data_IF_342144837796
#
_entry.id   IF_342144837796
#
_cell.length_a   1.000
_cell.length_b   1.000
_cell.length_c   1.000
_cell.angle_alpha   90.00
_cell.angle_beta   90.00
_cell.angle_gamma   90.00
#
_symmetry.space_group_name_H-M   'P 1'
#
loop_
_entity.id
_entity.type
_entity.pdbx_description
1 polymer ?
#
# COMPACT_ATOMS: atom_id res chain seq x y z
N UNK A 1 4.23 46.79 8.30
CA UNK A 1 4.04 45.87 7.54
C UNK A 1 2.86 44.93 8.04
N UNK A 2 1.94 44.71 7.71
CA UNK A 2 0.92 43.72 8.80
C UNK A 2 1.35 42.60 8.27
N UNK A 3 1.66 41.44 9.24
CA UNK A 3 1.48 40.11 9.34
C UNK A 3 0.29 39.53 8.97
N UNK A 4 0.37 39.16 7.61
CA UNK A 4 -1.05 38.30 7.09
C UNK A 4 -1.00 36.98 7.42
N UNK A 5 -1.57 36.34 8.86
CA UNK A 5 -1.72 34.92 8.84
C UNK A 5 -3.59 34.54 8.69
N UNK A 6 -3.18 33.05 8.24
CA UNK A 6 -4.77 32.59 7.89
C UNK A 6 -6.10 32.95 8.93
N UNK A 7 -7.19 32.65 8.12
CA UNK A 7 -8.21 33.39 9.44
C UNK A 7 -8.31 32.13 10.60
N UNK A 8 -7.93 30.74 10.34
CA UNK A 8 -7.84 29.74 11.00
C UNK A 8 -7.13 29.95 11.79
N UNK A 9 -5.89 30.74 11.88
CA UNK A 9 -5.35 30.66 13.57
C UNK A 9 -5.86 32.01 14.39
N UNK A 10 -7.04 33.34 14.07
CA UNK A 10 -7.30 34.10 14.65
C UNK A 10 -8.31 33.31 15.95
N UNK A 11 -8.75 34.22 17.07
CA UNK A 11 -9.68 33.63 17.40
C UNK A 11 -11.03 34.63 16.96
N UNK A 12 -11.83 33.80 17.19
CA UNK A 12 -13.11 34.25 16.63
C UNK A 12 -14.03 35.53 17.74
N UNK A 13 -13.20 35.18 18.78
CA UNK A 13 -13.39 36.62 19.83
C UNK A 13 -12.90 37.69 19.76
N UNK A 14 -11.21 37.66 19.35
CA UNK A 14 -10.24 38.56 19.63
C UNK A 14 -9.85 39.29 18.13
N UNK A 15 -10.25 38.64 17.62
CA UNK A 15 -9.85 38.54 16.10
C UNK A 15 -8.32 38.15 16.05
N UNK A 16 -7.57 38.29 17.10
CA UNK A 16 -6.08 38.10 17.22
C UNK A 16 -5.42 36.65 17.00
N UNK A 17 -4.01 36.88 16.37
CA UNK A 17 -3.93 35.33 16.48
C UNK A 17 -3.59 34.52 17.80
N UNK A 18 -4.13 33.49 17.63
CA UNK A 18 -4.36 32.39 18.86
C UNK A 18 -2.57 32.31 19.56
N UNK A 19 -2.10 32.07 20.87
CA UNK A 19 -0.91 31.87 21.39
C UNK A 19 -1.40 30.73 22.12
N UNK A 20 -2.42 30.72 22.87
CA UNK A 20 -2.97 29.19 23.59
C UNK A 20 -4.71 28.74 22.84
N UNK A 21 -4.45 28.55 22.03
CA UNK A 21 -5.35 27.48 21.55
C UNK A 21 -6.20 26.98 21.90
N UNK A 22 -7.38 26.74 22.40
CA UNK A 22 -8.32 25.75 23.18
C UNK A 22 -9.66 25.55 22.65
N UNK A 23 -10.04 24.35 22.44
CA UNK A 23 -10.90 24.27 21.82
C UNK A 23 -12.36 23.76 22.61
N UNK A 24 -13.51 23.77 22.22
CA UNK A 24 -14.63 23.97 23.10
C UNK A 24 -15.25 22.45 22.22
N UNK A 25 -16.23 21.65 23.73
CA UNK A 25 -16.96 20.67 23.22
C UNK A 25 -18.02 20.66 21.80
N UNK A 26 -18.19 22.23 21.05
CA UNK A 26 -18.89 22.58 19.75
C UNK A 26 -17.66 22.52 18.69
N UNK A 27 -16.57 21.86 19.07
CA UNK A 27 -15.19 21.61 18.12
C UNK A 27 -14.59 23.30 17.32
N UNK A 28 -15.02 24.11 17.99
CA UNK A 28 -14.60 25.37 17.60
C UNK A 28 -13.25 25.78 18.54
N UNK A 29 -12.68 26.30 18.61
CA UNK A 29 -10.78 26.55 18.88
C UNK A 29 -11.33 28.61 19.07
N UNK A 30 -10.40 28.60 20.15
CA UNK A 30 -10.26 29.78 20.88
C UNK A 30 -9.20 30.28 21.41
N UNK A 31 -8.78 31.97 21.61
CA UNK A 31 -7.61 32.08 22.83
C UNK A 31 -8.05 32.36 24.15
N UNK A 32 -7.15 30.92 24.85
CA UNK A 32 -7.74 30.83 26.43
C UNK A 32 -8.11 32.01 27.11
N UNK A 33 -7.50 32.78 27.13
CA UNK A 33 -7.62 34.21 27.53
C UNK A 33 -9.45 34.86 27.13
N UNK A 34 -9.36 34.41 25.70
CA UNK A 34 -10.86 35.28 25.59
C UNK A 34 -12.23 34.56 25.83
N UNK A 35 -11.58 33.09 25.68
CA UNK A 35 -12.74 32.66 26.00
C UNK A 35 -13.39 32.20 27.62
N UNK A 36 -11.84 31.83 28.05
CA UNK A 36 -12.00 32.42 29.91
C UNK A 36 -13.23 33.34 30.37
N UNK A 37 -12.46 34.52 29.47
CA UNK A 37 -13.45 36.24 29.56
C UNK A 37 -14.96 35.63 29.50
N UNK A 38 -15.24 35.47 28.36
CA UNK A 38 -16.49 35.26 27.92
C UNK A 38 -17.47 34.19 29.12
N UNK A 39 -16.81 32.91 29.40
CA UNK A 39 -17.34 32.39 30.48
C UNK A 39 -17.93 33.14 31.78
N UNK A 40 -16.42 33.58 31.90
CA UNK A 40 -16.28 34.52 33.63
C UNK A 40 -17.32 35.82 33.87
N UNK A 41 -17.80 36.24 32.53
CA UNK A 41 -18.41 37.33 32.17
C UNK A 41 -20.56 36.54 32.36
N UNK A 42 -20.56 35.43 32.72
CA UNK A 42 -21.60 35.09 32.74
C UNK A 42 -22.57 33.85 31.40
N UNK A 43 -21.69 33.93 30.38
CA UNK A 43 -22.11 33.30 29.02
C UNK A 43 -22.18 32.17 29.45
N UNK A 44 -23.12 31.82 29.19
CA UNK A 44 -23.53 29.90 29.03
C UNK A 44 -23.04 29.37 27.90
N UNK A 45 -23.02 30.17 26.28
CA UNK A 45 -23.24 29.36 24.55
C UNK A 45 -21.77 29.64 24.09
N UNK A 46 -21.83 29.21 23.30
CA UNK A 46 -20.56 28.90 22.50
C UNK A 46 -20.64 30.17 21.77
N UNK A 47 -19.45 30.86 21.50
CA UNK A 47 -19.52 32.36 20.60
C UNK A 47 -19.95 32.46 19.42
N UNK A 48 -19.65 31.24 18.75
CA UNK A 48 -19.68 31.06 16.99
C UNK A 48 -20.85 30.08 16.90
N UNK A 49 -21.27 29.20 17.66
CA UNK A 49 -22.73 28.28 17.48
C UNK A 49 -23.94 28.79 18.01
N UNK A 50 -23.64 29.90 19.18
CA UNK A 50 -24.69 30.25 19.86
C UNK A 50 -25.39 28.63 20.60
N UNK A 51 -24.54 27.72 20.64
CA UNK A 51 -25.17 26.70 21.68
C UNK A 51 -25.06 26.48 22.95
N UNK A 52 -25.66 25.95 23.71
CA UNK A 52 -25.67 25.79 25.17
C UNK A 52 -23.79 25.22 25.69
N UNK A 53 -23.07 25.57 26.61
CA UNK A 53 -21.68 25.17 27.11
C UNK A 53 -22.10 24.01 27.39
N UNK A 54 -21.89 22.61 28.12
CA UNK A 54 -21.58 21.66 29.42
C UNK A 54 -21.35 22.45 30.58
N UNK A 55 -21.85 21.95 31.56
CA UNK A 55 -21.62 22.83 32.83
C UNK A 55 -20.57 22.84 33.37
N UNK A 56 -19.77 21.65 32.74
CA UNK A 56 -18.17 21.84 33.26
C UNK A 56 -17.52 21.66 32.18
N UNK A 57 -17.36 22.87 31.45
CA UNK A 57 -16.44 23.17 29.82
C UNK A 57 -15.34 23.01 30.21
N UNK A 58 -14.87 22.10 30.52
CA UNK A 58 -12.82 21.98 30.00
C UNK A 58 -12.06 22.55 28.67
N UNK A 59 -11.41 23.89 28.85
CA UNK A 59 -11.41 24.07 28.15
C UNK A 59 -9.96 22.98 27.55
N UNK A 60 -9.87 22.56 26.24
CA UNK A 60 -9.23 21.30 25.68
C UNK A 60 -8.02 22.36 24.93
N UNK A 61 -6.65 22.18 25.65
CA UNK A 61 -5.97 22.71 24.90
C UNK A 61 -5.53 21.78 23.30
N UNK A 62 -5.59 22.83 22.18
CA UNK A 62 -4.69 22.56 21.32
C UNK A 62 -3.82 22.20 20.23
N UNK A 63 -2.69 21.63 21.11
CA UNK A 63 -1.49 21.61 20.94
C UNK A 63 -0.57 21.57 19.79
N UNK A 64 -1.81 20.94 18.65
CA UNK A 64 -1.54 20.78 16.75
C UNK A 64 -1.53 21.98 16.27
N UNK A 65 -2.90 22.99 16.74
CA UNK A 65 -3.07 24.21 16.20
C UNK A 65 -1.50 25.44 16.69
N UNK A 66 -1.52 24.75 18.32
CA UNK A 66 -0.38 25.57 18.65
C UNK A 66 0.77 25.58 18.06
N UNK A 67 1.57 24.48 17.76
CA UNK A 67 2.29 24.25 16.90
C UNK A 67 2.47 24.55 15.64
N UNK A 68 0.91 24.49 15.13
CA UNK A 68 1.00 25.34 13.76
C UNK A 68 1.36 26.28 13.47
N UNK A 69 0.58 27.26 14.78
CA UNK A 69 0.83 28.61 14.46
C UNK A 69 2.46 29.32 15.10
N UNK A 70 3.21 28.61 15.87
CA UNK A 70 4.31 28.60 16.06
C UNK A 70 5.21 28.53 15.04
N UNK A 71 5.14 27.54 14.45
CA UNK A 71 5.99 27.48 13.03
C UNK A 71 5.17 28.08 12.07
N UNK A 72 4.50 28.62 12.14
CA UNK A 72 3.99 29.93 11.03
C UNK A 72 5.20 30.75 10.66
N UNK A 73 5.65 30.63 9.03
CA UNK A 73 6.09 32.02 8.62
C UNK A 73 5.14 32.31 8.07
N UNK A 74 4.87 33.99 8.10
CA UNK A 74 3.95 34.65 7.31
C UNK A 74 4.65 35.07 6.23
N UNK A 75 3.46 35.03 4.94
CA UNK A 75 4.13 35.77 3.40
C UNK A 75 3.96 37.11 3.82
N UNK A 76 5.41 37.82 4.25
CA UNK A 76 5.63 39.61 3.70
C UNK A 76 5.42 39.68 2.13
N UNK A 77 3.91 40.25 2.34
CA UNK A 77 3.96 41.07 0.83
C UNK A 77 4.89 42.61 1.15
N UNK A 78 5.80 42.65 0.70
CA UNK A 78 6.90 43.04 0.48
C UNK A 78 8.23 43.91 2.09
N UNK A 79 9.25 42.89 1.49
CA UNK A 79 10.39 43.80 2.40
C UNK A 79 11.63 42.46 2.07
N UNK A 80 12.41 43.10 0.89
CA UNK A 80 13.52 42.04 0.88
C UNK A 80 14.33 41.17 1.46
N UNK A 81 14.05 40.00 1.25
CA UNK A 81 14.70 38.93 1.03
C UNK A 81 15.75 39.41 0.69
N UNK A 82 17.02 39.48 1.55
CA UNK A 82 18.47 38.76 1.08
C UNK A 82 17.82 37.99 0.11
N UNK A 83 18.69 37.84 -1.25
CA UNK A 83 18.50 37.10 -2.48
C UNK A 83 19.03 35.61 -1.89
N UNK A 84 18.73 34.60 -1.19
CA UNK A 84 18.76 33.64 -2.04
C UNK A 84 17.51 33.47 -2.78
N UNK A 85 17.53 33.83 -3.94
CA UNK A 85 16.72 32.78 -5.12
C UNK A 85 16.05 31.73 -3.98
N UNK A 86 14.30 31.38 -3.85
CA UNK A 86 13.42 30.26 -3.73
C UNK A 86 14.36 29.57 -5.11
N UNK A 87 14.75 28.28 -4.80
CA UNK A 87 14.83 27.97 -6.20
C UNK A 87 13.49 27.54 -7.10
N UNK A 88 13.46 27.95 -7.78
CA UNK A 88 12.10 27.58 -8.35
C UNK A 88 11.34 26.32 -8.54
N UNK A 89 11.91 25.33 -8.04
CA UNK A 89 11.06 24.29 -7.47
C UNK A 89 10.32 24.35 -5.97
N UNK A 90 10.99 25.32 -5.64
CA UNK A 90 9.54 25.48 -4.01
C UNK A 90 9.01 26.50 -4.51
N UNK A 91 8.96 27.36 -5.41
CA UNK A 91 7.47 27.93 -5.69
C UNK A 91 6.94 26.75 -6.40
N UNK A 92 7.54 25.87 -7.04
CA UNK A 92 6.37 25.14 -7.92
C UNK A 92 5.32 24.12 -7.08
N UNK A 93 6.45 23.92 -5.80
CA UNK A 93 5.29 22.89 -4.58
C UNK A 93 4.34 24.07 -3.64
N UNK A 94 4.60 25.15 -3.73
CA UNK A 94 3.71 25.17 -2.80
C UNK A 94 2.70 26.20 -3.94
N UNK A 95 2.44 26.32 -5.10
CA UNK A 95 1.57 26.79 -6.19
C UNK A 95 0.82 25.00 -6.73
N UNK A 96 1.35 24.36 -5.91
CA UNK A 96 0.35 22.98 -6.55
C UNK A 96 -0.72 22.52 -6.05
N UNK A 97 -1.54 23.15 -6.78
CA UNK A 97 -3.63 22.88 -6.68
C UNK A 97 -4.13 21.84 -7.32
N UNK A 98 -5.53 21.65 -6.91
CA UNK A 98 -6.43 20.68 -7.04
C UNK A 98 -7.34 21.79 -8.19
N UNK A 99 -7.86 21.32 -9.66
CA UNK A 99 -7.16 20.53 -10.03
C UNK A 99 -5.64 21.36 -10.70
N UNK A 100 -4.46 20.47 -10.95
CA UNK A 100 -3.83 20.97 -11.62
C UNK A 100 -3.44 20.17 -13.49
N UNK A 101 -2.55 21.25 -14.49
CA UNK A 101 -2.80 21.11 -15.31
C UNK A 101 -1.12 19.82 -16.28
N UNK A 102 -1.24 19.23 -17.35
CA UNK A 102 -0.31 18.17 -17.60
C UNK A 102 1.12 18.68 -17.63
N UNK A 103 1.36 20.29 -17.81
CA UNK A 103 2.66 20.53 -17.93
C UNK A 103 3.12 21.25 -16.38
N UNK A 104 2.62 20.88 -15.90
CA UNK A 104 3.01 21.26 -13.81
C UNK A 104 3.48 19.74 -13.47
N UNK A 105 2.13 18.62 -13.66
CA UNK A 105 2.67 17.35 -13.53
C UNK A 105 4.09 17.37 -14.12
N UNK A 106 4.17 17.25 -15.44
CA UNK A 106 5.35 16.88 -16.06
C UNK A 106 6.62 17.39 -15.70
N UNK A 107 6.77 18.73 -15.44
CA UNK A 107 7.84 19.23 -14.56
C UNK A 107 8.48 18.51 -13.53
N UNK A 108 6.65 18.45 -12.22
CA UNK A 108 6.80 17.91 -11.47
C UNK A 108 7.69 16.51 -11.18
N UNK A 109 7.03 15.52 -12.46
CA UNK A 109 7.79 14.09 -12.69
C UNK A 109 9.53 14.43 -12.95
N UNK A 110 9.58 15.07 -13.77
CA UNK A 110 11.12 15.60 -14.05
C UNK A 110 12.02 15.54 -13.30
N UNK A 111 11.95 16.83 -12.14
CA UNK A 111 12.29 17.08 -11.36
C UNK A 111 12.43 15.68 -10.06
N UNK A 112 11.07 15.35 -9.72
CA UNK A 112 11.30 13.96 -8.69
C UNK A 112 12.02 12.89 -9.12
N UNK A 113 12.03 12.80 -10.33
CA UNK A 113 13.06 11.86 -11.17
C UNK A 113 14.51 11.96 -10.72
N UNK A 114 15.19 13.35 -10.98
CA UNK A 114 16.47 13.68 -10.95
C UNK A 114 17.08 14.20 -9.61
N UNK A 115 16.03 14.78 -8.81
CA UNK A 115 16.78 15.09 -7.41
C UNK A 115 16.08 14.51 -6.27
N UNK A 116 16.36 13.78 -5.45
CA UNK A 116 16.26 12.95 -4.67
C UNK A 116 16.06 14.36 -3.52
N UNK A 117 17.10 15.13 -3.15
CA UNK A 117 16.68 16.58 -2.04
C UNK A 117 15.04 16.92 -2.49
N UNK A 118 14.90 16.96 -4.12
CA UNK A 118 13.06 17.73 -4.26
C UNK A 118 11.96 16.59 -3.65
N UNK A 119 12.75 15.56 -4.15
CA UNK A 119 11.77 14.57 -3.38
C UNK A 119 11.24 14.50 -2.55
N UNK A 120 12.39 14.52 -1.82
CA UNK A 120 12.10 14.69 -0.07
C UNK A 120 11.24 16.08 0.77
N UNK A 121 11.69 16.94 -0.25
CA UNK A 121 11.08 17.98 -0.10
C UNK A 121 9.63 18.25 -0.75
N UNK A 122 9.18 17.46 -1.75
CA UNK A 122 7.78 17.29 -2.03
C UNK A 122 7.15 16.03 -1.31
N UNK A 123 7.51 15.13 -0.89
CA UNK A 123 7.02 14.09 0.03
C UNK A 123 6.55 14.97 1.18
N UNK A 124 7.39 15.60 2.04
CA UNK A 124 7.59 16.35 3.14
C UNK A 124 6.33 17.51 3.12
N UNK A 125 5.78 18.06 1.81
CA UNK A 125 4.89 19.00 1.78
C UNK A 125 3.06 18.90 1.84
N UNK A 126 2.30 19.51 1.20
CA UNK A 126 1.15 19.19 0.89
C UNK A 126 1.13 18.50 -0.36
N UNK A 127 2.04 18.37 -1.18
CA UNK A 127 1.63 17.38 -2.46
C UNK A 127 1.28 16.27 -2.88
N UNK A 128 1.55 15.71 -2.09
CA UNK A 128 1.12 13.98 -2.05
C UNK A 128 -0.67 13.79 -1.97
N UNK A 129 -1.28 14.96 -1.17
CA UNK A 129 -2.47 14.92 -1.45
C UNK A 129 -2.97 14.94 -2.57
N UNK A 130 -2.67 15.98 -3.16
CA UNK A 130 -2.87 16.31 -4.80
C UNK A 130 -2.57 15.45 -5.64
N UNK A 131 -1.39 15.15 -5.62
CA UNK A 131 -1.33 13.64 -6.25
C UNK A 131 -1.65 12.42 -6.25
N UNK A 132 -2.61 12.15 -5.05
CA UNK A 132 -3.63 10.97 -4.57
C UNK A 132 -4.62 11.21 -5.51
N UNK A 133 -5.47 12.86 -5.33
CA UNK A 133 -6.75 13.04 -5.69
C UNK A 133 -6.28 12.61 -7.54
N UNK A 134 -5.27 13.29 -8.34
CA UNK A 134 -5.27 13.44 -9.25
C UNK A 134 -5.34 11.29 -9.77
N UNK A 135 -4.35 10.64 -8.62
CA UNK A 135 -4.47 9.38 -9.14
C UNK A 135 -5.77 8.72 -8.68
N UNK A 136 -6.37 9.10 -8.18
CA UNK A 136 -7.96 8.58 -8.04
C UNK A 136 -8.91 8.52 -9.25
N UNK A 137 -8.75 9.15 -9.96
CA UNK A 137 -10.02 9.59 -11.58
C UNK A 137 -9.12 9.27 -12.45
N UNK A 138 -9.54 8.85 -13.16
CA UNK A 138 -8.92 8.01 -14.66
C UNK A 138 -9.89 9.51 -15.62
N UNK A 139 -8.73 10.10 -16.24
CA UNK A 139 -8.85 11.53 -16.95
C UNK A 139 -8.30 11.31 -17.90
N UNK A 140 -8.71 11.70 -19.24
CA UNK A 140 -8.38 12.02 -20.75
C UNK A 140 -7.01 12.53 -20.74
N UNK A 141 -6.16 13.04 -20.17
CA UNK A 141 -5.36 13.49 -20.17
C UNK A 141 -4.41 13.42 -19.86
N UNK A 142 -4.06 12.15 -19.04
CA UNK A 142 -2.66 11.23 -18.55
C UNK A 142 -2.56 11.92 -17.46
N UNK A 143 -3.25 12.75 -16.38
CA UNK A 143 -3.02 13.68 -15.16
C UNK A 143 -3.16 12.11 -14.31
N UNK A 144 -3.56 10.69 -14.18
CA UNK A 144 -3.50 9.96 -13.47
C UNK A 144 -2.27 9.20 -13.60
N UNK A 145 -1.69 9.16 -14.72
CA UNK A 145 -0.37 8.29 -15.13
C UNK A 145 0.10 9.35 -14.40
N UNK A 146 0.61 10.96 -15.09
CA UNK A 146 1.66 11.56 -14.00
C UNK A 146 1.62 11.66 -12.80
N UNK A 147 0.58 11.53 -12.10
CA UNK A 147 0.50 11.58 -10.28
C UNK A 147 1.10 9.91 -9.79
N UNK A 148 1.06 9.21 -10.80
CA UNK A 148 1.08 7.66 -9.71
C UNK A 148 2.83 7.09 -10.27
N UNK A 149 3.15 7.88 -11.72
CA UNK A 149 4.58 7.81 -11.63
C UNK A 149 5.43 8.90 -10.65
N UNK A 150 4.78 10.13 -10.12
CA UNK A 150 5.56 11.12 -9.39
C UNK A 150 5.67 10.36 -7.89
N UNK A 151 4.32 9.83 -7.25
CA UNK A 151 3.46 8.66 -6.22
C UNK A 151 4.90 7.62 -6.18
N UNK A 152 5.37 7.11 -6.78
CA UNK A 152 6.00 5.91 -7.31
C UNK A 152 7.38 6.55 -7.14
N UNK A 153 8.31 7.63 -7.49
CA UNK A 153 9.25 8.01 -7.22
C UNK A 153 9.36 8.59 -5.66
N UNK A 154 8.29 8.93 -5.04
CA UNK A 154 8.36 9.39 -3.48
C UNK A 154 8.43 8.15 -2.78
N UNK A 155 7.83 6.89 -3.15
CA UNK A 155 7.55 5.79 -2.35
C UNK A 155 9.26 4.80 -2.30
N UNK A 156 10.14 5.29 -3.36
CA UNK A 156 11.36 5.07 -3.34
C UNK A 156 12.05 5.85 -2.46
N UNK A 157 11.84 6.98 -1.52
CA UNK A 157 12.64 7.87 -1.27
C UNK A 157 13.02 7.70 0.46
N UNK A 158 12.88 6.16 0.47
CA UNK A 158 13.18 5.63 1.74
C UNK A 158 11.72 5.34 2.66
N UNK A 159 12.10 4.60 3.79
CA UNK A 159 11.13 4.16 4.58
C UNK A 159 9.96 5.13 4.90
N UNK A 160 10.39 6.55 5.73
CA UNK A 160 9.80 7.10 5.90
C UNK A 160 8.68 7.75 4.96
N UNK A 161 8.93 7.97 3.74
CA UNK A 161 8.28 8.70 2.48
C UNK A 161 7.31 7.19 2.15
N UNK A 162 7.53 6.08 2.64
CA UNK A 162 6.46 4.84 2.49
C UNK A 162 5.23 4.77 3.38
N UNK A 163 5.94 4.69 4.52
CA UNK A 163 4.91 5.04 6.07
C UNK A 163 3.87 6.30 5.97
N UNK A 164 4.89 7.39 5.49
CA UNK A 164 3.83 9.07 4.87
C UNK A 164 2.78 8.74 3.95
N UNK A 165 3.20 7.98 3.13
CA UNK A 165 1.91 8.01 1.37
C UNK A 165 1.41 7.32 1.97
N UNK A 166 1.18 6.16 2.83
CA UNK A 166 0.25 5.34 3.09
C UNK A 166 -0.85 6.39 4.40
N UNK A 167 -0.08 7.16 5.23
CA UNK A 167 -0.94 7.92 6.29
C UNK A 167 -1.56 8.56 5.85
N UNK A 168 -1.00 9.18 4.46
CA UNK A 168 -1.51 10.42 3.66
C UNK A 168 -2.63 10.02 3.05
N UNK A 169 -3.76 8.45 3.04
CA UNK A 169 -4.41 7.80 2.61
C UNK A 169 -4.01 7.14 0.70
N UNK A 170 -3.23 7.01 0.68
CA UNK A 170 -2.73 6.36 -0.97
C UNK A 170 -3.52 5.17 -1.06
N UNK A 171 -4.39 4.50 -0.01
CA UNK A 171 -4.47 2.77 -0.61
C UNK A 171 -5.87 3.30 -1.77
N UNK A 172 -6.39 4.40 -1.12
CA UNK A 172 -7.76 4.55 -2.03
C UNK A 172 -7.37 4.51 -3.46
N UNK A 173 -7.00 5.64 -3.62
CA UNK A 173 -6.78 5.94 -4.79
C UNK A 173 -5.95 5.22 -5.94
N UNK A 174 -4.99 4.29 -5.05
CA UNK A 174 -4.49 2.85 -5.55
C UNK A 174 -5.32 1.95 -5.97
N UNK A 175 -6.05 1.62 -5.40
CA UNK A 175 -7.14 0.62 -5.32
C UNK A 175 -8.45 0.98 -6.57
N UNK A 176 -8.42 1.86 -6.83
CA UNK A 176 -9.29 2.53 -7.70
C UNK A 176 -8.18 2.44 -9.06
N UNK A 177 -7.11 2.92 -8.94
CA UNK A 177 -6.13 2.97 -10.27
C UNK A 177 -6.06 1.25 -10.61
N UNK A 178 -6.02 0.62 -9.44
CA UNK A 178 -5.74 -0.83 -9.55
C UNK A 178 -7.10 -1.31 -10.73
N UNK A 179 -8.06 -1.25 -9.92
CA UNK A 179 -9.70 -1.38 -10.31
C UNK A 179 -10.30 -1.37 -11.64
N UNK A 180 -9.54 -0.15 -12.22
CA UNK A 180 -9.47 0.48 -13.95
C UNK A 180 -8.62 -0.70 -14.92
N UNK A 181 -8.27 -1.44 -14.06
CA UNK A 181 -7.06 -1.99 -15.02
C UNK A 181 -5.95 -1.00 -15.84
N UNK A 182 -5.54 -2.01 -16.96
CA UNK A 182 -4.73 -1.06 -18.11
C UNK A 182 -3.18 -0.72 -17.31
N UNK A 183 -2.02 0.57 -17.77
CA UNK A 183 -0.96 0.68 -17.79
C UNK A 183 -0.94 1.29 -15.92
N UNK A 184 -1.87 2.08 -15.74
CA UNK A 184 -2.30 2.65 -14.67
C UNK A 184 -2.34 1.40 -13.30
N UNK A 185 -2.91 0.09 -13.76
CA UNK A 185 -3.08 -0.27 -12.63
C UNK A 185 -1.68 -1.41 -12.51
N UNK A 186 -0.71 -1.24 -13.44
CA UNK A 186 0.53 -1.83 -13.47
C UNK A 186 1.14 -1.27 -12.53
N UNK A 187 1.35 0.09 -12.77
CA UNK A 187 2.13 0.49 -12.06
C UNK A 187 1.50 1.02 -10.25
N UNK A 188 0.29 1.27 -10.16
CA UNK A 188 -0.83 1.22 -9.20
C UNK A 188 -0.16 0.10 -7.96
N UNK A 189 -0.06 -1.46 -8.44
CA UNK A 189 0.44 -2.19 -8.16
C UNK A 189 2.06 -2.27 -7.94
N UNK A 190 2.89 -1.67 -8.62
CA UNK A 190 4.31 -1.36 -8.33
C UNK A 190 4.50 -0.38 -7.25
N UNK A 191 3.63 0.54 -6.81
CA UNK A 191 3.27 1.41 -5.83
C UNK A 191 3.31 0.47 -4.69
N UNK A 192 2.37 -0.10 -4.46
CA UNK A 192 1.43 -0.94 -3.50
C UNK A 192 3.01 -2.15 -3.08
N UNK A 193 3.82 -2.30 -3.95
CA UNK A 193 4.50 -3.52 -3.72
C UNK A 193 5.90 -2.58 -3.10
N UNK A 194 6.12 -0.98 -4.07
CA UNK A 194 7.00 -0.69 -2.70
C UNK A 194 6.92 -0.19 -1.73
N UNK A 195 5.59 0.38 -1.44
CA UNK A 195 5.02 0.73 -0.17
C UNK A 195 5.35 -0.71 0.99
N UNK A 196 4.80 -1.83 0.13
CA UNK A 196 4.66 -3.18 1.32
C UNK A 196 6.47 -3.48 1.42
N UNK A 197 7.08 -2.81 1.01
CA UNK A 197 8.60 -3.22 1.75
C UNK A 197 8.62 -3.18 3.13
N UNK A 198 8.06 -2.05 3.64
CA UNK A 198 7.91 -1.72 5.45
C UNK A 198 7.01 -2.79 6.10
N UNK A 199 7.30 -3.47 6.97
CA UNK A 199 6.35 -4.37 7.99
C UNK A 199 5.16 -3.68 8.01
N UNK A 200 5.17 -2.19 8.51
CA UNK A 200 3.93 -1.62 9.36
C UNK A 200 2.78 -1.64 8.29
N UNK A 201 3.20 -1.23 7.28
CA UNK A 201 2.43 -0.72 5.83
C UNK A 201 2.04 -2.48 5.73
N UNK A 202 2.54 -3.03 5.54
CA UNK A 202 1.72 -4.69 4.70
C UNK A 202 1.24 -5.45 5.80
N UNK A 203 0.45 -4.51 7.29
CA UNK A 203 -0.50 -4.79 7.80
C UNK A 203 -1.57 -3.62 7.29
N UNK A 204 -1.74 -2.74 7.04
CA UNK A 204 -2.37 -1.62 7.20
C UNK A 204 -3.33 -1.62 5.71
N UNK A 205 -2.35 -2.10 4.40
CA UNK A 205 -2.34 -2.13 2.89
C UNK A 205 -3.24 -3.48 2.59
N UNK A 206 -2.95 -4.73 3.46
CA UNK A 206 -3.37 -6.36 3.56
C UNK A 206 -5.01 -5.66 4.49
N UNK A 207 -5.04 -4.85 5.53
CA UNK A 207 -6.32 -4.95 6.15
C UNK A 207 -7.29 -4.22 5.58
N UNK A 208 -6.88 -2.95 4.25
CA UNK A 208 -7.11 -2.54 3.55
C UNK A 208 -8.83 -3.77 2.84
N UNK A 209 -9.83 -2.74 2.74
CA UNK A 209 -11.04 -4.16 1.92
C UNK A 209 -10.94 -4.57 0.33
N UNK A 210 -10.24 -3.20 -0.05
CA UNK A 210 -9.92 -2.89 -1.42
C UNK A 210 -8.98 -3.59 -1.61
N UNK A 211 -7.82 -4.23 -0.97
CA UNK A 211 -6.24 -3.85 -1.93
C UNK A 211 -6.11 -5.38 -2.06
N UNK A 212 -6.50 -6.53 -1.26
CA UNK A 212 -5.63 -7.60 -1.50
C UNK A 212 -7.27 -8.06 -2.83
N UNK A 213 -8.42 -7.64 -2.60
CA UNK A 213 -9.47 -8.27 -3.62
C UNK A 213 -8.93 -7.47 -4.82
N UNK A 214 -8.91 -6.20 -5.52
CA UNK A 214 -8.80 -5.80 -6.70
C UNK A 214 -6.83 -6.51 -6.98
N UNK A 215 -5.94 -6.69 -6.54
CA UNK A 215 -4.91 -7.39 -6.66
C UNK A 215 -5.14 -8.65 -7.32
N UNK A 216 -6.64 -9.84 -6.80
CA UNK A 216 -6.41 -10.73 -6.86
C UNK A 216 -7.58 -10.54 -8.27
N UNK A 217 -8.26 -10.11 -8.50
CA UNK A 217 -9.02 -9.59 -9.42
C UNK A 217 -8.20 -9.03 -10.70
N UNK A 218 -7.37 -8.39 -10.56
CA UNK A 218 -6.12 -7.90 -11.48
C UNK A 218 -5.24 -9.63 -12.30
N UNK A 219 -4.79 -10.11 -11.30
CA UNK A 219 -4.20 -11.27 -11.83
C UNK A 219 -5.22 -12.55 -12.78
N UNK A 220 -6.21 -12.50 -12.13
CA UNK A 220 -7.71 -13.39 -12.47
C UNK A 220 -7.82 -12.56 -14.39
N UNK A 221 -8.19 -11.00 -14.56
CA UNK A 221 -8.23 -10.76 -15.73
C UNK A 221 -7.50 -9.56 -16.43
N UNK A 222 -6.26 -9.33 -15.67
CA UNK A 222 -5.43 -8.16 -16.38
C UNK A 222 -4.42 -8.97 -17.72
N UNK A 223 -3.57 -8.16 -18.40
CA UNK A 223 -3.21 -8.10 -19.32
C UNK A 223 -1.52 -8.31 -19.03
N UNK A 224 -0.99 -9.10 -19.43
CA UNK A 224 0.80 -9.96 -19.29
C UNK A 224 1.41 -8.74 -18.22
N UNK A 225 1.33 -7.64 -18.32
CA UNK A 225 2.15 -6.78 -17.19
C UNK A 225 1.61 -6.62 -15.94
N UNK A 226 0.21 -6.32 -16.20
CA UNK A 226 -0.97 -6.08 -14.47
C UNK A 226 -0.91 -7.24 -14.12
N UNK A 227 -1.11 -8.42 -14.35
CA UNK A 227 -1.00 -10.08 -14.02
C UNK A 227 0.33 -9.99 -13.15
N UNK A 228 1.80 -9.99 -13.86
CA UNK A 228 3.28 -9.94 -12.73
C UNK A 228 3.30 -8.65 -11.82
N UNK A 229 2.82 -7.53 -12.01
CA UNK A 229 3.29 -6.48 -10.70
C UNK A 229 2.18 -6.82 -10.08
N UNK A 230 0.54 -7.12 -10.29
CA UNK A 230 -0.04 -7.35 -9.15
C UNK A 230 -0.12 -9.07 -8.62
N UNK A 231 1.10 -9.88 -8.95
CA UNK A 231 1.28 -11.17 -8.06
C UNK A 231 2.75 -10.44 -7.22
N UNK A 232 3.41 -9.69 -7.33
CA UNK A 232 4.53 -9.42 -6.99
C UNK A 232 4.03 -8.66 -6.20
N UNK A 233 3.08 -7.57 -6.16
CA UNK A 233 2.35 -6.66 -4.99
C UNK A 233 2.10 -8.08 -3.96
N UNK A 234 1.06 -8.62 -4.57
CA UNK A 234 0.63 -9.85 -3.66
C UNK A 234 1.51 -10.60 -2.66
N UNK A 235 2.82 -11.28 -3.67
CA UNK A 235 4.16 -11.73 -2.98
C UNK A 235 4.70 -10.97 -1.43
N UNK A 236 4.62 -9.79 -1.59
CA UNK A 236 5.18 -8.92 -0.87
C UNK A 236 4.31 -8.79 0.44
N UNK A 237 3.05 -8.77 0.25
CA UNK A 237 1.79 -8.59 1.28
C UNK A 237 1.96 -9.77 1.76
N UNK A 238 1.60 -10.89 1.22
CA UNK A 238 1.62 -12.33 1.67
C UNK A 238 3.04 -12.84 2.65
N UNK A 239 4.38 -12.23 2.74
CA UNK A 239 5.28 -12.07 3.93
C UNK A 239 4.36 -12.13 4.80
N UNK A 240 3.50 -11.16 5.45
CA UNK A 240 3.13 -10.85 6.52
C UNK A 240 1.57 -12.11 6.47
N UNK A 241 1.88 -12.99 7.39
CA UNK A 241 0.66 -13.82 7.72
C UNK A 241 -0.68 -14.12 7.56
N UNK A 242 -1.17 -12.65 8.30
CA UNK A 242 -2.63 -12.95 8.40
C UNK A 242 -3.15 -12.43 6.85
N UNK A 243 -2.01 -11.38 5.56
CA UNK A 243 -2.28 -11.23 4.57
C UNK A 243 -2.34 -12.36 4.08
N UNK A 244 -1.98 -13.83 3.79
CA UNK A 244 -2.08 -15.16 3.42
C UNK A 244 -4.08 -15.57 3.40
N UNK A 245 -4.28 -15.82 4.94
CA UNK A 245 -5.79 -16.04 4.52
C UNK A 245 -6.37 -14.71 4.20
N UNK A 246 -6.13 -13.84 4.23
CA UNK A 246 -7.07 -12.60 3.67
C UNK A 246 -6.93 -12.83 1.62
N UNK A 247 -5.80 -13.45 0.72
CA UNK A 247 -5.86 -13.61 0.02
C UNK A 247 -6.28 -14.92 -0.48
N UNK A 248 -6.84 -15.95 0.19
CA UNK A 248 -7.14 -17.09 0.04
C UNK A 248 -8.82 -16.38 -0.18
N UNK A 249 -9.61 -15.82 0.69
CA UNK A 249 -10.44 -15.56 1.19
C UNK A 249 -11.09 -14.64 -0.32
N UNK A 250 -10.28 -14.14 -0.50
CA UNK A 250 -10.59 -13.04 -1.98
C UNK A 250 -10.26 -13.88 -3.38
N UNK A 251 -10.50 -15.17 -3.16
CA UNK A 251 -10.00 -15.78 -4.39
C UNK A 251 -8.89 -15.80 -4.98
N UNK A 252 -7.51 -15.88 -4.44
CA UNK A 252 -6.38 -14.94 -5.08
C UNK A 252 -5.89 -16.66 -5.99
N UNK A 253 -6.52 -17.82 -4.90
CA UNK A 253 -5.45 -19.24 -5.64
C UNK A 253 -5.80 -19.60 -6.09
N UNK A 254 -7.18 -19.62 -7.04
CA UNK A 254 -7.66 -20.06 -8.36
C UNK A 254 -6.90 -19.30 -9.76
N UNK A 255 -6.91 -17.88 -9.26
CA UNK A 255 -6.47 -17.33 -9.90
C UNK A 255 -4.81 -17.22 -9.80
N UNK A 256 -4.47 -17.55 -9.02
CA UNK A 256 -2.61 -17.78 -9.13
C UNK A 256 -2.52 -19.06 -9.92
N UNK A 257 -3.11 -20.03 -9.67
CA UNK A 257 -3.13 -21.52 -10.28
C UNK A 257 -3.34 -21.55 -11.86
N UNK A 258 -4.07 -20.51 -12.64
CA UNK A 258 -4.51 -20.11 -13.98
C UNK A 258 -3.27 -19.31 -14.16
N UNK A 259 -2.43 -18.46 -13.70
CA UNK A 259 -1.16 -17.83 -13.85
C UNK A 259 -0.48 -18.65 -14.14
N UNK A 260 0.10 -19.55 -13.18
CA UNK A 260 1.05 -20.43 -13.26
C UNK A 260 1.11 -21.35 -14.29
N UNK A 261 -0.48 -22.10 -14.73
CA UNK A 261 0.12 -22.58 -16.01
C UNK A 261 0.03 -21.95 -17.23
N UNK A 262 -0.40 -20.27 -17.31
CA UNK A 262 0.35 -19.63 -17.85
C UNK A 262 2.10 -19.10 -18.45
N UNK A 263 2.58 -19.95 -17.07
CA UNK A 263 3.88 -20.01 -16.99
C UNK A 263 4.56 -18.96 -16.44
N UNK A 264 4.36 -18.07 -15.34
CA UNK A 264 4.64 -17.56 -14.22
C UNK A 264 4.90 -17.89 -13.08
N UNK A 265 6.42 -17.96 -12.85
CA UNK A 265 7.24 -18.17 -11.71
C UNK A 265 6.64 -17.62 -10.21
N UNK A 266 5.75 -16.48 -10.47
CA UNK A 266 6.03 -15.60 -9.53
C UNK A 266 4.60 -15.87 -8.80
N UNK A 267 3.75 -16.32 -9.91
CA UNK A 267 2.19 -16.36 -8.81
C UNK A 267 3.25 -17.86 -8.45
N UNK A 268 3.89 -18.93 -8.36
CA UNK A 268 4.07 -20.34 -7.94
C UNK A 268 4.64 -19.76 -6.73
N UNK A 269 5.49 -18.50 -6.53
CA UNK A 269 6.02 -17.96 -5.21
C UNK A 269 5.20 -17.68 -4.15
N UNK A 270 3.96 -16.97 -4.91
CA UNK A 270 2.66 -16.59 -3.98
C UNK A 270 2.23 -17.87 -3.17
N UNK A 271 1.88 -18.55 -4.19
CA UNK A 271 1.30 -19.74 -3.33
C UNK A 271 1.77 -20.88 -2.60
N UNK A 272 3.54 -20.41 -2.59
CA UNK A 272 4.15 -21.13 -1.71
C UNK A 272 3.96 -20.40 -0.14
N UNK A 273 3.84 -19.32 -0.35
CA UNK A 273 3.59 -18.47 0.77
C UNK A 273 2.17 -18.38 1.74
N UNK A 274 1.28 -18.85 0.27
CA UNK A 274 -0.16 -19.03 0.76
C UNK A 274 -0.01 -20.39 1.48
N UNK A 275 0.51 -21.33 0.98
CA UNK A 275 0.78 -22.78 1.49
C UNK A 275 1.27 -23.03 3.02
N UNK A 276 2.03 -22.04 3.45
CA UNK A 276 1.94 -22.18 4.64
C UNK A 276 0.99 -21.72 5.92
N UNK A 277 -0.18 -21.29 5.48
CA UNK A 277 -1.34 -20.85 5.89
C UNK A 277 -2.51 -22.42 5.74
N UNK A 278 -3.22 -22.75 6.96
CA UNK A 278 -4.32 -24.04 6.55
C UNK A 278 -5.30 -24.32 5.45
N UNK A 279 -5.47 -22.53 5.74
CA UNK A 279 -6.78 -22.38 4.65
C UNK A 279 -6.65 -22.19 3.33
N UNK A 280 -5.01 -22.00 3.21
CA UNK A 280 -4.25 -22.02 1.65
C UNK A 280 -4.17 -22.90 1.11
N UNK A 281 -3.76 -24.24 1.94
CA UNK A 281 -3.51 -25.53 2.02
C UNK A 281 -4.87 -26.02 1.07
N UNK A 282 -6.13 -25.88 1.93
CA UNK A 282 -7.35 -26.44 1.56
C UNK A 282 -7.88 -25.55 0.10
N UNK A 283 -7.68 -24.24 0.51
CA UNK A 283 -8.29 -23.47 -0.98
C UNK A 283 -7.53 -24.48 -2.07
N UNK A 284 -6.06 -24.84 -2.27
CA UNK A 284 -5.17 -25.18 -2.83
C UNK A 284 -5.88 -27.04 -3.85
N UNK A 285 -6.12 -27.15 -2.72
CA UNK A 285 -6.62 -28.78 -3.23
C UNK A 285 -8.01 -28.73 -3.46
N UNK A 286 -8.64 -27.47 -3.38
CA UNK A 286 -10.04 -27.88 -4.32
C UNK A 286 -9.81 -26.90 -5.86
N UNK A 287 -8.61 -27.05 -6.12
CA UNK A 287 -8.83 -26.27 -7.08
C UNK A 287 -8.37 -27.05 -8.34
N UNK A 288 -9.55 -27.59 -9.53
CA UNK A 288 -8.99 -28.65 -10.44
C UNK A 288 -7.79 -28.42 -11.04
N UNK A 289 -7.34 -29.78 -11.14
CA UNK A 289 -5.94 -29.60 -12.31
C UNK A 289 -4.53 -29.11 -11.41
N UNK A 290 -4.72 -28.46 -9.73
CA UNK A 290 -3.82 -27.93 -9.52
C UNK A 290 -2.45 -28.82 -9.23
N UNK A 291 -2.41 -30.22 -9.13
CA UNK A 291 -1.29 -31.13 -9.20
C UNK A 291 -0.50 -30.44 -10.26
N UNK A 292 -1.92 -31.27 -11.71
CA UNK A 292 -0.98 -31.40 -13.21
C UNK A 292 -0.30 -30.09 -13.27
N UNK A 293 -0.75 -28.87 -13.20
CA UNK A 293 0.12 -27.43 -13.39
C UNK A 293 1.09 -27.32 -12.38
N UNK A 294 1.35 -28.10 -11.31
CA UNK A 294 2.62 -27.83 -10.38
C UNK A 294 3.21 -28.82 -10.84
N UNK A 295 3.01 -29.84 -11.24
CA UNK A 295 3.92 -30.98 -12.03
C UNK A 295 4.39 -30.41 -13.59
N UNK A 296 3.69 -29.79 -14.25
CA UNK A 296 3.72 -29.18 -15.25
C UNK A 296 5.10 -28.13 -14.95
N UNK A 297 5.32 -27.34 -14.09
CA UNK A 297 6.42 -26.67 -13.50
C UNK A 297 7.39 -27.28 -12.92
N UNK A 298 7.69 -28.39 -12.35
CA UNK A 298 8.29 -29.40 -12.12
C UNK A 298 9.40 -29.80 -13.47
N UNK A 299 8.35 -29.84 -14.50
CA UNK A 299 9.12 -30.52 -16.22
C UNK A 299 9.94 -29.40 -16.60
N UNK A 300 9.19 -28.45 -16.70
CA UNK A 300 9.50 -27.22 -17.82
C UNK A 300 10.12 -25.98 -16.93
N UNK A 301 10.38 -25.82 -15.88
CA UNK A 301 10.37 -24.48 -14.62
C UNK A 301 11.55 -24.41 -14.54
N UNK A 302 12.18 -23.11 -14.40
CA UNK A 302 13.46 -22.55 -13.93
C UNK A 302 13.33 -22.91 -12.14
N UNK A 303 15.07 -23.26 -12.03
CA UNK A 303 14.97 -23.91 -10.76
C UNK A 303 14.39 -22.93 -9.64
N UNK A 304 14.42 -21.79 -9.56
CA UNK A 304 13.34 -20.92 -8.49
C UNK A 304 11.98 -21.30 -8.53
N UNK A 305 11.74 -21.48 -9.61
CA UNK A 305 10.14 -21.97 -10.10
C UNK A 305 9.53 -23.43 -9.78
N UNK A 306 10.52 -24.39 -9.94
CA UNK A 306 10.79 -25.80 -9.21
C UNK A 306 10.65 -26.08 -7.79
N UNK A 307 11.89 -25.17 -6.82
CA UNK A 307 11.65 -24.88 -5.64
C UNK A 307 10.40 -24.38 -4.66
N UNK A 308 9.75 -24.03 -5.06
CA UNK A 308 8.58 -23.34 -4.81
C UNK A 308 7.39 -24.60 -5.31
N UNK A 309 7.35 -25.07 -5.93
CA UNK A 309 6.04 -25.96 -6.97
C UNK A 309 7.03 -26.87 -5.87
N UNK A 310 7.41 -27.98 -5.32
CA UNK A 310 8.19 -28.91 -4.24
C UNK A 310 7.34 -28.23 -3.09
N UNK A 311 7.71 -26.99 -2.46
CA UNK A 311 7.69 -26.79 -1.38
C UNK A 311 5.85 -26.84 -1.27
N UNK A 312 5.15 -26.10 -2.22
CA UNK A 312 3.33 -26.53 -2.20
C UNK A 312 3.07 -27.68 -2.42
N UNK A 313 3.64 -28.67 -3.52
CA UNK A 313 3.65 -29.63 -3.17
C UNK A 313 3.70 -30.87 -1.93
N UNK A 314 4.48 -30.33 -1.28
CA UNK A 314 4.99 -30.99 -0.07
C UNK A 314 4.10 -30.79 0.79
N UNK A 315 4.22 -29.50 0.75
CA UNK A 315 2.89 -28.33 2.12
C UNK A 315 1.68 -29.32 1.98
N UNK A 316 1.03 -29.28 0.79
CA UNK A 316 -0.79 -29.65 0.10
C UNK A 316 -0.41 -30.92 0.87
N UNK A 317 0.77 -31.84 0.84
CA UNK A 317 0.34 -33.45 0.93
C UNK A 317 0.55 -33.72 2.07
N UNK A 318 1.38 -32.99 2.66
CA UNK A 318 1.71 -33.00 4.39
C UNK A 318 0.56 -33.84 5.49
N UNK A 319 -0.74 -33.25 4.74
CA UNK A 319 -2.12 -33.24 5.90
C UNK A 319 -3.46 -34.11 4.48
N UNK A 320 -2.65 -34.38 3.72
CA UNK A 320 -3.45 -35.07 2.57
C UNK A 320 -3.39 -36.52 2.29
N UNK A 321 -4.16 -37.88 2.57
CA UNK A 321 -3.29 -38.71 1.45
C UNK A 321 -4.32 -39.00 0.51
N UNK A 322 -5.48 -37.99 -0.27
CA UNK A 322 -5.64 -37.74 -1.24
C UNK A 322 -5.02 -37.17 -2.14
N UNK A 323 -4.43 -35.87 -1.96
CA UNK A 323 -3.23 -34.99 -2.59
C UNK A 323 -2.03 -35.80 -2.73
N UNK A 324 -1.89 -37.25 -1.94
CA UNK A 324 -0.35 -37.64 -2.25
C UNK A 324 -0.60 -38.54 -3.42
N UNK A 325 -1.99 -39.20 -3.19
CA UNK A 325 -2.46 -39.99 -4.39
C UNK A 325 -2.60 -39.28 -6.04
N UNK A 326 -3.19 -38.47 -6.07
CA UNK A 326 -3.60 -37.23 -6.90
C UNK A 326 -1.60 -37.05 -7.37
N UNK A 327 -1.30 -36.61 -6.67
CA UNK A 327 0.48 -36.31 -7.05
C UNK A 327 1.49 -37.72 -7.63
N UNK A 328 0.93 -38.63 -6.98
CA UNK A 328 1.34 -40.04 -7.25
C UNK A 328 1.32 -40.59 -9.05
N UNK A 329 -0.33 -40.05 -9.39
CA UNK A 329 -1.11 -40.61 -10.62
C UNK A 329 -0.41 -39.24 -11.64
N UNK A 330 0.33 -38.01 -10.96
CA UNK A 330 0.64 -37.02 -12.19
C UNK A 330 2.16 -37.44 -12.34
N UNK A 331 2.70 -38.75 -12.12
CA UNK A 331 3.93 -38.83 -11.99
C UNK A 331 5.15 -38.23 -11.41
N UNK A 332 4.47 -37.09 -10.33
CA UNK A 332 5.80 -36.32 -9.54
C UNK A 332 6.79 -37.07 -8.98
N UNK A 333 6.36 -38.71 -8.48
CA UNK A 333 7.35 -39.72 -7.83
C UNK A 333 8.24 -39.33 -8.36
N UNK A 334 8.53 -39.95 -9.91
CA UNK A 334 9.62 -39.96 -10.71
C UNK A 334 10.26 -38.53 -11.19
N UNK A 335 9.35 -37.52 -11.25
CA UNK A 335 10.24 -36.60 -11.51
C UNK A 335 11.03 -36.01 -10.56
N UNK A 336 10.78 -36.18 -9.04
CA UNK A 336 11.54 -36.04 -7.89
C UNK A 336 12.93 -36.44 -7.89
N UNK A 337 13.28 -38.26 -8.19
CA UNK A 337 14.07 -38.75 -8.40
C UNK A 337 14.81 -38.62 -9.26
N UNK A 338 14.64 -37.92 -10.45
CA UNK A 338 15.23 -37.48 -11.61
C UNK A 338 15.87 -35.56 -11.13
N UNK A 339 15.01 -34.93 -10.32
CA UNK A 339 15.95 -34.02 -9.74
C UNK A 339 16.62 -34.13 -8.48
N UNK A 340 16.72 -34.86 -8.02
CA UNK A 340 17.50 -35.94 -6.63
C UNK A 340 19.14 -35.99 -7.59
N UNK A 341 19.02 -36.58 -8.54
CA UNK A 341 20.33 -36.89 -9.39
C UNK A 341 21.14 -35.51 -9.82
N UNK A 342 20.20 -35.00 -10.59
CA UNK A 342 20.76 -34.14 -11.31
C UNK A 342 20.98 -32.91 -10.47
N UNK A 343 20.41 -32.42 -9.32
CA UNK A 343 20.85 -31.06 -7.96
C UNK A 343 20.91 -31.66 -6.96
N UNK A 344 22.41 -31.58 -6.51
CA UNK A 344 22.95 -31.75 -5.18
C UNK A 344 22.22 -30.14 -4.09
N UNK A 345 21.86 -29.25 -4.74
CA UNK A 345 21.41 -27.93 -3.94
C UNK A 345 20.47 -28.13 -3.23
N UNK A 346 19.24 -27.04 -3.25
CA UNK A 346 18.09 -26.89 -2.59
C UNK A 346 16.83 -27.89 -3.45
N UNK A 347 17.32 -27.64 -4.85
CA UNK A 347 15.85 -28.51 -5.62
C UNK A 347 16.01 -29.99 -5.32
N UNK A 348 17.36 -30.49 -5.15
CA UNK A 348 17.01 -32.02 -5.35
C UNK A 348 16.80 -32.29 -3.24
N UNK A 349 17.08 -31.44 -2.53
CA UNK A 349 16.95 -30.86 -1.26
C UNK A 349 15.32 -31.32 -0.70
N UNK A 350 14.28 -30.24 -1.52
CA UNK A 350 13.40 -30.30 -1.33
C UNK A 350 12.37 -31.57 -2.39
N UNK A 351 12.70 -31.79 -3.24
CA UNK A 351 12.58 -33.33 -4.12
C UNK A 351 12.73 -34.68 -3.34
N UNK A 352 13.68 -34.75 -2.15
CA UNK A 352 13.95 -36.09 -1.51
C UNK A 352 13.09 -35.76 -0.24
N UNK A 353 12.83 -34.65 0.44
CA UNK A 353 11.79 -34.30 1.24
C UNK A 353 10.05 -34.73 0.50
N UNK A 354 9.95 -34.00 -0.75
CA UNK A 354 8.72 -34.58 -1.12
C UNK A 354 8.81 -36.51 -1.39
N UNK A 355 9.66 -36.81 -1.75
CA UNK A 355 9.93 -38.41 -2.06
C UNK A 355 8.92 -39.18 -0.69
N UNK A 356 9.91 -38.58 0.11
CA UNK A 356 9.50 -38.95 1.88
C UNK A 356 8.43 -38.92 2.31
N UNK A 357 7.59 -37.86 1.79
CA UNK A 357 6.07 -37.35 2.00
C UNK A 357 5.39 -38.35 1.31
N UNK A 358 5.68 -38.71 0.26
CA UNK A 358 4.92 -39.49 -0.68
C UNK A 358 4.74 -41.00 -0.53
N UNK A 359 5.87 -41.11 0.20
CA UNK A 359 6.39 -43.05 1.23
C UNK A 359 5.20 -42.89 2.07
N UNK A 360 5.28 -42.26 3.33
CA UNK A 360 5.00 -42.14 4.54
C UNK A 360 3.10 -42.34 4.21
N UNK A 361 3.21 -41.40 3.06
CA UNK A 361 1.27 -41.48 2.77
C UNK A 361 1.13 -43.02 1.99
N UNK A 362 2.07 -43.70 1.67
CA UNK A 362 1.72 -45.06 0.99
C UNK A 362 1.56 -46.19 2.22
N UNK A 363 1.93 -45.94 3.47
CA UNK A 363 2.06 -46.81 4.50
C UNK A 363 0.53 -46.90 5.34
N UNK A 364 0.00 -46.05 4.90
CA UNK A 364 -1.35 -46.18 6.11
C UNK A 364 -2.87 -46.66 5.31
N UNK A 365 -3.03 -46.95 4.41
CA UNK A 365 -3.45 -47.71 3.72
C UNK A 365 -3.20 -49.41 3.46
N UNK A 366 -2.97 -50.05 4.32
CA UNK A 366 -3.64 -51.55 4.59
C UNK A 366 -4.46 -51.86 5.42
#
# INVERSE_FOLDING_TARGET
MEVVYPDDFRCPISLEVMTDPVILASGHTFERASIQRWIDSGHRTCPVTMLPLPPHSSLIPNHALRSLIANFSPFTAGASRSNSMLSGQESLICSLSYPTDVATLSLLLRLTKEDPAFRHRLADSGAPSVLLRHAEFSDPNDLQALSLRILLYLSLDGDDARVGLVADGALDPLTHALAAGGPNAALAATILTSLAVVEVNKCTIGAHPSAIPTLSGLIRSGKGRERREAATALYELSKFPDNRSRAVRSGAVPALVSFVSDGSERAVEVLGLIAKCREGREAMRNVKGFVKVLAGVLREGRARGVEHALLVLNLTCSDSVKMICEVKQEGVEEICFMLVELDNGKVGRNALMMVRTLEKGGMGGF
#
